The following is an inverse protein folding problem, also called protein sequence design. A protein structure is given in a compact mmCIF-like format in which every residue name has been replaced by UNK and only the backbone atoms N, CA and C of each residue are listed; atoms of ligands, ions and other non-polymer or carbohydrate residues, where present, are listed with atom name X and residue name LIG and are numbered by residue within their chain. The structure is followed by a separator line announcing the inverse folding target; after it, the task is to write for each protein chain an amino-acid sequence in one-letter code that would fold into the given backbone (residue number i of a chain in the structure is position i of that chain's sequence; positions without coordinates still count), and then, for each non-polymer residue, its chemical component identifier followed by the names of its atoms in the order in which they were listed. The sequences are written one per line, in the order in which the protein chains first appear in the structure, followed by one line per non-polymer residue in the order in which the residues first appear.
data_IF_739331596154
#
_entry.id   IF_739331596154
#
_cell.length_a   1.000
_cell.length_b   1.000
_cell.length_c   1.000
_cell.angle_alpha   90.00
_cell.angle_beta   90.00
_cell.angle_gamma   90.00
#
_symmetry.space_group_name_H-M   'P 1'
#
loop_
_entity.id
_entity.type
_entity.pdbx_description
1 polymer ?
#
# COMPACT_ATOMS: atom_id res chain seq x y z
N UNK A 1 5.80 8.88 16.12
CA UNK A 1 5.31 9.67 15.50
C UNK A 1 4.99 8.64 14.08
N UNK A 2 6.42 8.28 13.33
CA UNK A 2 6.22 7.36 11.79
C UNK A 2 5.46 6.30 12.27
N UNK A 3 5.39 5.32 13.11
CA UNK A 3 4.42 4.57 13.31
C UNK A 3 3.13 4.66 13.35
N UNK A 4 2.40 6.07 13.70
CA UNK A 4 1.04 6.34 14.05
C UNK A 4 1.00 6.88 12.33
N UNK A 5 1.55 7.94 11.99
CA UNK A 5 1.42 7.89 10.08
C UNK A 5 1.46 6.64 9.47
N UNK A 6 2.27 5.79 9.86
CA UNK A 6 2.22 4.50 9.22
C UNK A 6 0.92 3.81 9.23
N UNK A 7 0.20 3.66 10.35
CA UNK A 7 -1.09 2.88 10.92
C UNK A 7 -2.03 4.05 9.79
N UNK A 8 -2.47 4.64 10.21
CA UNK A 8 -3.22 5.62 9.57
C UNK A 8 -3.38 5.58 7.97
N UNK A 9 -1.82 5.65 7.47
CA UNK A 9 -1.80 5.32 5.79
C UNK A 9 -2.18 4.38 5.28
N UNK A 10 -1.57 2.98 6.33
CA UNK A 10 -2.45 1.67 6.20
C UNK A 10 -3.70 1.35 6.19
N UNK A 11 -4.76 1.88 7.43
CA UNK A 11 -6.02 1.86 6.80
C UNK A 11 -6.52 2.85 5.97
N UNK A 12 -6.11 4.12 5.88
CA UNK A 12 -7.08 5.23 5.21
C UNK A 12 -6.70 4.89 3.46
N UNK A 13 -5.45 3.99 3.06
CA UNK A 13 -5.06 3.25 2.12
C UNK A 13 -6.24 2.52 1.34
N UNK A 14 -6.99 1.88 2.44
CA UNK A 14 -7.98 1.00 1.97
C UNK A 14 -9.13 1.17 1.83
N UNK A 15 -9.81 2.42 2.65
CA UNK A 15 -10.91 2.81 2.69
C UNK A 15 -10.86 4.30 1.35
N UNK A 16 -11.79 4.41 0.84
CA UNK A 16 -12.60 5.58 0.12
C UNK A 16 -12.42 6.64 0.84
N UNK A 17 -11.40 7.16 1.58
CA UNK A 17 -11.10 8.43 2.34
C UNK A 17 -9.82 9.21 1.72
N UNK A 18 -9.46 10.38 1.62
CA UNK A 18 -8.35 10.85 1.01
C UNK A 18 -7.57 10.53 1.87
N UNK A 19 -6.48 9.84 1.88
CA UNK A 19 -5.06 9.50 2.73
C UNK A 19 -4.10 10.71 2.74
N UNK A 20 -3.99 11.95 1.59
CA UNK A 20 -3.39 12.55 1.26
C UNK A 20 -3.70 13.78 2.67
N UNK A 21 -4.85 13.72 2.64
CA UNK A 21 -5.33 14.71 3.58
C UNK A 21 -5.18 14.18 4.71
N UNK A 22 -5.47 13.00 5.36
CA UNK A 22 -5.67 12.68 6.57
C UNK A 22 -4.06 12.93 7.46
N UNK A 23 -3.23 12.35 6.46
CA UNK A 23 -1.83 12.71 6.52
C UNK A 23 -1.24 13.78 6.95
N UNK A 24 -1.39 14.39 5.98
CA UNK A 24 -1.12 16.51 6.36
C UNK A 24 -1.79 16.71 7.56
N UNK A 25 -3.15 16.50 7.62
CA UNK A 25 -3.65 16.84 9.39
C UNK A 25 -3.02 15.84 10.42
N UNK A 26 -2.80 15.06 10.24
CA UNK A 26 -2.09 14.31 11.73
C UNK A 26 -1.06 14.64 11.62
N UNK A 27 0.49 14.82 10.80
CA UNK A 27 0.95 15.58 10.80
C UNK A 27 1.52 17.18 11.31
N UNK A 28 0.23 17.83 10.97
CA UNK A 28 0.36 19.33 11.45
C UNK A 28 0.24 19.46 13.47
N UNK A 29 -0.91 18.20 13.30
CA UNK A 29 -1.08 17.71 14.82
C UNK A 29 -0.49 17.13 15.94
N UNK A 30 0.77 16.37 15.45
CA UNK A 30 1.94 15.69 16.04
C UNK A 30 3.04 16.75 15.69
N UNK A 31 3.44 17.93 15.57
CA UNK A 31 3.96 19.04 15.65
C UNK A 31 4.75 18.39 14.37
N UNK A 32 5.07 18.28 13.06
CA UNK A 32 5.53 17.57 11.56
C UNK A 32 5.99 19.45 11.19
N UNK A 33 5.91 20.55 11.83
CA UNK A 33 6.80 21.65 11.60
C UNK A 33 8.30 21.19 11.61
N UNK A 34 8.80 20.81 12.33
CA UNK A 34 10.30 20.37 12.85
C UNK A 34 10.49 19.25 11.68
N UNK A 35 9.96 18.83 10.88
CA UNK A 35 10.33 17.55 9.68
C UNK A 35 9.96 18.10 8.28
N UNK A 36 11.49 18.65 7.29
CA UNK A 36 11.55 19.15 5.99
C UNK A 36 10.01 18.64 5.19
N UNK A 37 9.63 19.40 4.80
CA UNK A 37 8.57 18.81 3.37
C UNK A 37 8.92 18.20 2.64
N UNK A 38 10.32 18.21 2.34
CA UNK A 38 10.71 16.70 1.51
C UNK A 38 10.93 15.63 2.03
N UNK A 39 11.22 15.49 3.26
CA UNK A 39 11.25 14.01 4.05
C UNK A 39 9.95 13.78 4.17
N UNK A 40 8.85 14.28 4.88
CA UNK A 40 7.37 14.38 4.58
C UNK A 40 7.17 13.71 2.94
N UNK A 41 7.09 14.60 2.17
CA UNK A 41 7.17 13.78 0.55
C UNK A 41 7.21 12.42 0.47
N UNK A 42 9.28 12.27 0.61
CA UNK A 42 9.46 11.00 0.60
C UNK A 42 9.02 9.86 1.29
N UNK A 43 8.79 10.51 2.50
CA UNK A 43 7.96 9.52 3.83
C UNK A 43 6.73 8.81 3.21
N UNK A 44 5.79 9.73 2.91
CA UNK A 44 4.26 9.07 2.13
C UNK A 44 4.83 8.41 1.22
N UNK A 45 5.43 8.32 0.03
CA UNK A 45 5.53 7.69 -1.57
C UNK A 45 5.96 6.20 -0.44
N UNK A 46 7.03 6.27 0.31
CA UNK A 46 7.58 4.87 0.73
C UNK A 46 6.59 4.08 1.27
N UNK A 47 5.84 5.03 2.49
CA UNK A 47 4.90 4.12 2.93
C UNK A 47 3.76 3.83 2.30
N UNK A 48 3.25 4.29 0.82
CA UNK A 48 2.20 4.10 -0.14
C UNK A 48 2.85 2.81 -0.47
N UNK A 49 3.77 2.30 -1.10
CA UNK A 49 4.49 1.34 -1.49
C UNK A 49 4.49 0.07 -0.58
N UNK A 50 4.74 0.17 0.82
CA UNK A 50 4.68 -0.66 1.87
C UNK A 50 3.29 -1.17 1.72
N UNK A 51 1.82 -0.08 1.24
CA UNK A 51 0.43 -0.83 1.86
C UNK A 51 0.39 -1.17 0.56
N UNK A 52 0.94 -0.78 -0.74
CA UNK A 52 0.72 -1.98 -2.05
C UNK A 52 1.20 -3.33 -2.06
N UNK A 53 2.34 -3.33 -1.12
CA UNK A 53 3.15 -4.48 -0.90
C UNK A 53 2.52 -5.27 -0.02
N UNK A 54 1.60 -4.95 1.13
CA UNK A 54 0.66 -5.69 1.99
C UNK A 54 -0.03 -6.56 0.97
N UNK A 55 -0.95 -5.39 0.05
CA UNK A 55 -2.08 -6.45 -0.74
C UNK A 55 -1.00 -7.55 -1.91
N UNK A 56 -0.25 -6.87 -2.12
CA UNK A 56 0.65 -8.18 -2.97
C UNK A 56 1.26 -8.95 -2.23
N UNK A 57 1.24 -9.20 -1.37
CA UNK A 57 1.30 -10.52 -0.26
C UNK A 57 -0.03 -10.87 0.12
N UNK A 58 -1.03 -10.28 0.14
CA UNK A 58 -2.37 -10.73 0.82
C UNK A 58 -2.69 -11.78 -0.61
N UNK A 59 -2.66 -11.13 -1.91
CA UNK A 59 -2.92 -12.07 -2.61
C UNK A 59 -1.90 -12.50 -3.50
N UNK A 60 -0.86 -12.99 -2.76
CA UNK A 60 -0.40 -13.47 -3.55
C UNK A 60 -0.16 -14.88 -3.83
N UNK A 61 -1.10 -15.77 -3.62
CA UNK A 61 -1.79 -16.86 -3.48
C UNK A 61 -2.33 -16.80 -4.93
N UNK A 62 -3.34 -15.98 -4.63
CA UNK A 62 -4.49 -15.40 -6.27
C UNK A 62 -3.46 -14.71 -7.07
N UNK A 63 -2.47 -14.21 -7.60
CA UNK A 63 -1.55 -13.54 -8.88
C UNK A 63 -0.28 -14.33 -8.63
N UNK A 64 0.26 -15.40 -7.50
CA UNK A 64 1.43 -16.52 -8.10
C UNK A 64 0.86 -17.17 -9.17
N UNK A 65 1.60 -17.52 -9.92
CA UNK A 65 1.45 -18.22 -11.13
C UNK A 65 2.39 -19.74 -10.61
N UNK A 66 2.86 -19.45 -9.25
CA UNK A 66 3.47 -20.82 -8.82
C UNK A 66 2.30 -21.79 -8.07
N UNK A 67 1.65 -21.85 -8.62
CA UNK A 67 0.66 -23.20 -8.80
C UNK A 67 1.42 -24.56 -8.41
N UNK A 68 1.30 -25.92 -7.72
CA UNK A 68 1.91 -26.76 -7.17
C UNK A 68 1.62 -27.73 -8.56
N UNK A 69 0.13 -27.40 -9.30
CA UNK A 69 -0.19 -28.40 -10.68
C UNK A 69 0.25 -27.08 -12.16
N UNK A 70 0.39 -28.02 -12.76
CA UNK A 70 0.74 -27.08 -14.09
C UNK A 70 -0.92 -26.92 -14.72
N UNK A 71 -2.31 -27.77 -14.61
CA UNK A 71 -2.85 -27.25 -15.34
C UNK A 71 -3.99 -26.25 -14.75
N UNK A 72 -3.93 -25.83 -13.26
CA UNK A 72 -3.92 -24.70 -12.71
C UNK A 72 -3.52 -23.37 -13.04
N UNK A 73 -2.07 -23.54 -13.39
CA UNK A 73 -0.84 -22.28 -13.63
C UNK A 73 -1.30 -21.93 -15.30
N UNK A 74 -1.64 -22.87 -16.33
CA UNK A 74 -2.26 -22.63 -17.47
C UNK A 74 -4.15 -21.80 -17.56
N UNK A 75 -4.97 -22.57 -16.50
CA UNK A 75 -5.85 -21.85 -16.57
C UNK A 75 -6.20 -20.68 -15.84
N UNK A 76 -5.44 -19.89 -15.17
CA UNK A 76 -5.09 -18.76 -14.35
C UNK A 76 -4.57 -17.73 -15.38
N UNK A 77 -3.60 -17.95 -15.99
CA UNK A 77 -3.00 -17.76 -17.24
C UNK A 77 -3.20 -16.91 -18.70
N UNK A 78 -4.83 -18.18 -19.03
CA UNK A 78 -5.45 -17.78 -19.50
C UNK A 78 -6.58 -17.03 -19.29
N UNK A 79 -6.88 -17.06 -18.08
CA UNK A 79 -7.66 -15.86 -17.39
C UNK A 79 -7.49 -14.07 -17.56
N UNK A 80 -5.75 -14.02 -17.29
CA UNK A 80 -5.03 -13.19 -17.76
C UNK A 80 -4.92 -12.21 -18.77
N UNK A 81 -4.83 -13.52 -20.06
CA UNK A 81 -4.90 -13.20 -21.36
C UNK A 81 -6.01 -12.91 -21.90
N UNK A 82 -7.09 -12.90 -21.16
CA UNK A 82 -8.60 -12.62 -21.52
C UNK A 82 -8.88 -11.39 -21.17
N UNK A 83 -8.39 -10.86 -19.82
CA UNK A 83 -8.51 -9.40 -20.15
C UNK A 83 -7.59 -8.42 -20.95
#
# INVERSE_FOLDING_TARGET
MVVILAIVEGITEFLPVSSTGHMILVNKFIGGEYLSPTFINSFLIIIQLGAIFSVVVYFWKDISPFVRTKKEFVSRFRLWLKI
#
